data_IF_765595271815
#
_entry.id   IF_765595271815
#
_cell.length_a   1.000
_cell.length_b   1.000
_cell.length_c   1.000
_cell.angle_alpha   90.00
_cell.angle_beta   90.00
_cell.angle_gamma   90.00
#
_symmetry.space_group_name_H-M   'P 1'
#
loop_
_entity.id
_entity.type
_entity.pdbx_description
1 polymer ?
#
# COMPACT_ATOMS: atom_id res chain seq x y z
N UNK A 1 -5.55 13.86 22.14
CA UNK A 1 -5.26 12.43 21.39
C UNK A 1 -5.62 12.18 19.71
N UNK A 2 -6.65 13.15 19.26
CA UNK A 2 -6.39 12.53 17.96
C UNK A 2 -5.27 12.81 17.05
N UNK A 3 -4.63 13.88 17.78
CA UNK A 3 -2.99 14.36 16.72
C UNK A 3 -2.22 12.94 16.97
N UNK A 4 -2.15 12.69 18.51
CA UNK A 4 -1.28 10.91 18.47
C UNK A 4 -1.80 9.90 17.98
N UNK A 5 -2.94 10.06 17.25
CA UNK A 5 -3.16 8.97 16.80
C UNK A 5 -2.87 8.77 15.34
N UNK A 6 -3.27 9.89 14.63
CA UNK A 6 -2.48 10.23 13.19
C UNK A 6 -1.28 10.20 13.18
N UNK A 7 -0.43 9.93 14.33
CA UNK A 7 1.03 9.96 14.21
C UNK A 7 1.35 8.63 14.38
N UNK A 8 0.61 7.77 14.68
CA UNK A 8 1.20 6.21 15.24
C UNK A 8 0.74 5.51 14.22
N UNK A 9 -0.79 5.90 13.30
CA UNK A 9 -0.64 5.24 12.28
C UNK A 9 -0.06 6.02 10.85
N UNK A 10 -0.13 6.99 10.86
CA UNK A 10 0.97 7.76 10.18
C UNK A 10 2.70 7.01 9.84
N UNK A 11 2.75 6.60 11.12
CA UNK A 11 3.89 5.22 11.66
C UNK A 11 4.00 4.04 10.80
N UNK A 12 2.69 3.60 10.84
CA UNK A 12 2.54 2.26 10.94
C UNK A 12 2.10 2.38 9.05
N UNK A 13 1.68 3.20 8.41
CA UNK A 13 1.28 3.52 7.15
C UNK A 13 2.76 3.47 6.33
N UNK A 14 3.82 4.63 6.67
CA UNK A 14 5.04 4.82 6.19
C UNK A 14 6.08 3.58 6.34
N UNK A 15 5.35 2.53 7.61
CA UNK A 15 6.29 1.63 7.70
C UNK A 15 5.92 -0.09 6.81
N UNK A 16 4.66 0.16 6.44
CA UNK A 16 3.99 -0.95 5.26
C UNK A 16 4.53 -0.33 4.07
N UNK A 17 4.82 0.88 3.48
CA UNK A 17 4.74 1.60 2.46
C UNK A 17 6.64 1.17 2.25
N UNK A 18 7.19 1.70 3.09
CA UNK A 18 9.17 1.21 3.17
C UNK A 18 9.19 -0.31 2.55
N UNK A 19 8.68 -0.90 3.39
CA UNK A 19 8.44 -2.65 3.02
C UNK A 19 7.86 -2.89 1.46
N UNK A 20 7.11 -2.39 1.28
CA UNK A 20 6.68 -2.58 -0.25
C UNK A 20 7.30 -1.96 -1.25
N UNK A 21 8.09 -1.06 -0.82
CA UNK A 21 9.21 -0.73 -1.94
C UNK A 21 10.51 -1.04 -1.99
N UNK A 22 10.92 -1.49 -0.98
CA UNK A 22 12.03 -2.00 -0.44
C UNK A 22 12.02 -3.36 -0.95
N UNK A 23 10.80 -4.03 -0.95
CA UNK A 23 10.59 -5.67 -1.66
C UNK A 23 10.32 -5.41 -3.21
N UNK A 24 9.78 -4.32 -3.89
CA UNK A 24 9.99 -4.10 -4.99
C UNK A 24 11.63 -2.78 -5.45
N UNK A 25 12.43 -2.89 -4.46
CA UNK A 25 13.85 -2.43 -5.27
C UNK A 25 14.66 -3.70 -5.72
N UNK A 26 14.44 -4.85 -4.47
CA UNK A 26 15.49 -6.15 -4.08
C UNK A 26 15.55 -7.21 -4.94
N UNK A 27 13.52 -7.23 -5.69
CA UNK A 27 13.26 -8.47 -6.63
C UNK A 27 14.45 -7.82 -7.85
N UNK A 28 15.11 -8.36 -8.49
CA UNK A 28 16.05 -9.02 -9.55
C UNK A 28 15.49 -10.41 -9.92
N UNK A 29 15.65 -10.56 -11.09
CA UNK A 29 15.39 -11.75 -11.81
C UNK A 29 15.72 -13.18 -11.12
N UNK A 30 16.45 -13.19 -10.13
CA UNK A 30 16.82 -14.25 -9.23
C UNK A 30 16.15 -14.95 -8.19
N UNK A 31 15.29 -13.58 -7.71
CA UNK A 31 14.37 -13.80 -6.63
C UNK A 31 13.00 -14.17 -6.89
N UNK A 32 12.54 -14.22 -8.43
CA UNK A 32 11.18 -14.59 -8.32
C UNK A 32 10.75 -16.19 -8.03
N UNK A 33 12.02 -17.11 -8.19
CA UNK A 33 12.30 -18.61 -7.64
C UNK A 33 11.80 -18.35 -5.84
N UNK A 34 12.18 -17.07 -5.54
CA UNK A 34 12.30 -16.76 -3.93
C UNK A 34 10.80 -16.90 -3.63
N UNK A 35 10.34 -15.91 -4.42
CA UNK A 35 8.74 -15.88 -3.64
C UNK A 35 7.79 -17.03 -4.53
N UNK A 36 8.06 -17.91 -5.11
CA UNK A 36 7.41 -18.90 -5.56
C UNK A 36 8.01 -20.05 -4.19
N UNK A 37 9.67 -20.12 -4.12
CA UNK A 37 9.59 -20.44 -2.68
C UNK A 37 8.97 -20.73 -1.23
N UNK A 38 8.69 -18.79 -1.42
CA UNK A 38 8.48 -18.42 -0.47
C UNK A 38 6.66 -19.22 0.09
N UNK A 39 5.99 -18.93 -0.95
CA UNK A 39 4.74 -19.62 -1.38
C UNK A 39 4.61 -21.13 -1.53
N UNK A 40 5.89 -22.16 -2.01
CA UNK A 40 5.61 -23.43 -1.36
C UNK A 40 5.81 -23.87 -0.41
N UNK A 41 6.88 -23.06 0.66
CA UNK A 41 7.15 -23.14 1.89
C UNK A 41 5.59 -23.17 3.08
N UNK A 42 4.78 -22.34 2.34
CA UNK A 42 3.11 -21.63 3.05
C UNK A 42 2.62 -22.76 2.36
N UNK A 43 2.80 -23.67 1.52
CA UNK A 43 2.00 -25.16 1.22
C UNK A 43 1.05 -24.13 0.08
N UNK A 44 1.51 -22.84 -0.85
CA UNK A 44 0.62 -22.63 -1.96
C UNK A 44 0.98 -23.29 -3.31
N UNK A 45 0.84 -24.38 -3.45
CA UNK A 45 1.58 -24.86 -4.51
C UNK A 45 0.85 -24.36 -6.43
N UNK A 46 -0.82 -23.62 -5.47
CA UNK A 46 -0.89 -23.71 -6.95
C UNK A 46 -1.36 -21.96 -7.38
N UNK A 47 -1.42 -21.57 -8.30
CA UNK A 47 -1.59 -20.28 -8.67
C UNK A 47 -2.54 -19.35 -8.30
N UNK A 48 -3.83 -19.97 -8.49
CA UNK A 48 -5.05 -19.73 -7.58
C UNK A 48 -5.45 -19.67 -6.18
N UNK A 49 -4.41 -19.95 -5.52
CA UNK A 49 -4.27 -19.88 -3.86
C UNK A 49 -2.99 -18.58 -3.71
N UNK A 50 -2.68 -18.69 -4.59
CA UNK A 50 -1.22 -17.54 -4.17
C UNK A 50 -1.49 -16.47 -4.91
N UNK A 51 -2.86 -16.12 -5.65
CA UNK A 51 -3.42 -14.58 -6.45
C UNK A 51 -4.72 -14.38 -5.11
N UNK A 52 -4.72 -15.75 -4.74
CA UNK A 52 -6.15 -15.18 -3.38
C UNK A 52 -5.52 -14.87 -2.13
N UNK A 53 -4.36 -15.44 -2.34
CA UNK A 53 -3.66 -14.97 -0.42
C UNK A 53 -2.96 -13.57 -0.74
N UNK A 54 -2.67 -13.16 -2.18
CA UNK A 54 -2.19 -11.53 -3.09
C UNK A 54 -3.31 -10.31 -2.81
N UNK A 55 -4.29 -11.21 -3.43
CA UNK A 55 -5.94 -10.11 -2.90
C UNK A 55 -6.05 -10.27 -1.31
N UNK A 56 -5.76 -11.16 -0.74
CA UNK A 56 -6.22 -10.68 0.96
C UNK A 56 -5.28 -9.86 1.66
N UNK A 57 -3.64 -10.13 0.85
CA UNK A 57 -3.09 -9.22 1.40
C UNK A 57 -3.17 -7.80 1.47
N UNK A 58 -3.51 -7.91 -0.44
CA UNK A 58 -3.71 -6.35 -0.69
C UNK A 58 -4.45 -5.54 -0.03
N UNK A 59 -6.15 -6.09 0.17
CA UNK A 59 -7.10 -5.80 0.66
C UNK A 59 -7.00 -5.57 2.25
N UNK A 60 -6.02 -6.14 3.02
CA UNK A 60 -5.59 -5.97 4.65
C UNK A 60 -4.86 -4.74 4.20
N UNK A 61 -3.93 -4.57 3.40
CA UNK A 61 -3.04 -3.45 3.06
C UNK A 61 -4.06 -1.58 3.27
N UNK A 62 -5.08 -1.99 2.30
CA UNK A 62 -5.77 -0.94 1.74
C UNK A 62 -6.56 -1.04 2.61
N UNK A 63 -7.17 -1.49 3.64
CA UNK A 63 -8.19 -1.86 4.54
C UNK A 63 -7.42 -0.63 6.27
N UNK A 64 -5.74 -0.87 6.55
CA UNK A 64 -5.22 -0.60 7.49
C UNK A 64 -5.00 0.97 6.95
N UNK A 65 -5.28 1.70 5.29
CA UNK A 65 -5.29 2.87 5.40
C UNK A 65 -6.68 3.96 5.47
N UNK A 66 -7.78 3.05 5.71
CA UNK A 66 -9.28 3.35 5.94
C UNK A 66 -9.24 4.04 7.03
N UNK A 67 -9.04 4.24 8.33
CA UNK A 67 -9.22 4.78 9.82
C UNK A 67 -8.39 5.93 9.62
N UNK A 68 -7.39 6.01 8.89
CA UNK A 68 -6.05 7.15 9.01
C UNK A 68 -6.92 8.34 8.20
N UNK A 69 -7.34 7.92 6.74
CA UNK A 69 -7.77 8.33 5.85
C UNK A 69 -9.15 9.26 6.28
N UNK A 70 -10.00 9.00 7.13
CA UNK A 70 -11.43 9.20 7.68
C UNK A 70 -10.67 10.13 8.77
N UNK A 71 -10.11 9.67 9.65
CA UNK A 71 -9.74 10.76 10.61
C UNK A 71 -8.85 11.51 10.58
N UNK A 72 -7.95 11.76 9.12
CA UNK A 72 -7.33 12.92 9.16
C UNK A 72 -7.92 14.15 8.10
N UNK A 73 -9.30 13.56 7.20
CA UNK A 73 -10.37 14.42 6.74
C UNK A 73 -10.95 14.92 7.45
N UNK A 74 -11.32 14.04 9.02
CA UNK A 74 -12.34 15.36 9.94
C UNK A 74 -11.32 15.68 10.53
N UNK A 75 -10.03 15.65 10.65
CA UNK A 75 -8.92 16.31 11.68
C UNK A 75 -8.30 17.85 11.10
N UNK A 76 -8.22 17.68 9.93
CA UNK A 76 -8.18 19.04 8.47
C UNK A 76 -9.11 19.53 8.22
N UNK A 77 -10.51 19.32 8.60
CA UNK A 77 -11.52 20.01 8.15
C UNK A 77 -11.67 21.26 8.94
N UNK A 78 -11.75 22.30 7.53
CA UNK A 78 -11.20 23.43 8.02
C UNK A 78 -9.82 24.50 7.84
N UNK A 79 -8.74 23.47 7.21
CA UNK A 79 -7.61 23.70 6.53
C UNK A 79 -7.44 22.86 5.94
N UNK A 80 -7.33 24.23 4.06
CA UNK A 80 -7.55 23.71 3.47
C UNK A 80 -6.62 23.21 2.56
N UNK A 81 -5.09 23.04 2.89
CA UNK A 81 -3.98 22.69 2.66
C UNK A 81 -3.91 21.45 2.78
N UNK A 82 -4.05 20.90 4.00
CA UNK A 82 -3.97 19.57 4.63
C UNK A 82 -5.08 18.85 4.38
N UNK A 83 -6.30 19.37 4.53
CA UNK A 83 -7.48 18.48 3.60
C UNK A 83 -7.10 17.87 2.52
N UNK A 84 -6.15 19.12 1.49
CA UNK A 84 -6.69 18.06 0.27
C UNK A 84 -5.31 17.68 -0.39
N UNK A 85 -4.17 17.37 0.76
CA UNK A 85 -3.30 15.96 1.16
C UNK A 85 -4.15 15.02 1.37
N UNK A 86 -5.39 15.04 2.63
CA UNK A 86 -5.82 13.87 2.88
C UNK A 86 -6.81 13.60 1.67
N UNK A 87 -7.57 13.83 1.09
CA UNK A 87 -8.45 13.66 -0.28
C UNK A 87 -7.43 12.93 -0.87
N UNK A 88 -6.01 13.51 -1.84
CA UNK A 88 -5.41 13.36 -2.33
C UNK A 88 -4.75 11.61 -1.86
N UNK A 89 -4.27 11.52 -0.77
CA UNK A 89 -3.88 10.24 -0.07
C UNK A 89 -5.32 9.44 -0.51
N UNK A 90 -6.23 9.61 -0.17
CA UNK A 90 -7.44 9.00 -0.05
C UNK A 90 -7.88 8.59 -1.51
N UNK A 91 -7.51 9.71 -2.43
CA UNK A 91 -7.23 8.79 -3.50
C UNK A 91 -6.44 8.40 -4.30
N UNK A 92 -5.28 7.87 -3.62
CA UNK A 92 -3.92 7.44 -4.44
C UNK A 92 -4.33 5.90 -3.98
N UNK A 93 -4.61 5.69 -2.52
CA UNK A 93 -4.97 4.50 -1.68
C UNK A 93 -5.87 3.67 -2.62
N UNK A 94 -7.05 4.71 -3.07
CA UNK A 94 -8.19 3.45 -3.63
C UNK A 94 -7.97 3.78 -5.38
N UNK A 95 -7.17 3.92 -5.52
CA UNK A 95 -6.57 4.02 -6.93
C UNK A 95 -5.89 2.46 -6.78
N UNK A 96 -4.82 2.69 -6.19
CA UNK A 96 -3.38 1.32 -5.46
C UNK A 96 -4.63 0.14 -5.51
N UNK A 97 -5.93 0.38 -4.43
CA UNK A 97 -6.81 -0.92 -4.23
C UNK A 97 -7.29 -1.35 -5.24
N UNK A 98 -7.70 -0.79 -6.10
CA UNK A 98 -8.78 -0.92 -7.76
C UNK A 98 -7.71 -1.56 -8.56
N UNK A 99 -6.77 -1.04 -8.99
CA UNK A 99 -5.83 -1.56 -9.56
C UNK A 99 -5.17 -2.49 -9.42
N UNK A 100 -4.37 -2.98 -8.22
CA UNK A 100 -4.39 -3.97 -7.63
C UNK A 100 -5.08 -4.94 -7.98
N UNK A 101 -6.04 -4.87 -7.55
CA UNK A 101 -7.38 -5.89 -7.46
C UNK A 101 -7.59 -5.98 -8.63
N UNK A 102 -7.79 -4.96 -9.74
CA UNK A 102 -7.52 -5.76 -11.33
C UNK A 102 -6.60 -6.29 -11.56
N UNK A 103 -5.39 -5.76 -11.62
CA UNK A 103 -3.81 -6.82 -11.65
C UNK A 103 -3.87 -8.37 -11.27
N UNK A 104 -4.27 -8.44 -9.52
CA UNK A 104 -4.25 -9.70 -9.75
C UNK A 104 -5.79 -10.66 -10.34
N UNK A 105 -6.61 -10.35 -10.60
CA UNK A 105 -7.88 -10.50 -11.23
C UNK A 105 -7.12 -11.39 -12.70
N UNK A 106 -6.50 -9.98 -13.44
CA UNK A 106 -6.16 -10.08 -14.67
C UNK A 106 -4.60 -11.51 -15.05
N UNK A 107 -3.77 -11.47 -13.81
CA UNK A 107 -2.64 -11.57 -13.62
C UNK A 107 -2.13 -13.27 -14.33
N UNK A 108 -1.41 -13.43 -15.21
CA UNK A 108 -0.70 -14.89 -15.84
C UNK A 108 0.03 -15.47 -14.93
N UNK A 109 0.48 -14.52 -13.75
CA UNK A 109 2.14 -14.97 -13.38
C UNK A 109 1.79 -14.40 -11.76
N UNK A 110 1.96 -15.26 -10.61
CA UNK A 110 2.66 -14.45 -9.21
C UNK A 110 2.97 -12.96 -9.72
N UNK A 111 3.94 -13.09 -10.34
CA UNK A 111 5.18 -11.62 -10.74
C UNK A 111 4.25 -10.64 -10.72
N UNK A 112 2.98 -10.65 -12.25
CA UNK A 112 1.95 -9.48 -12.23
C UNK A 112 1.05 -9.68 -11.47
N UNK A 113 0.86 -10.16 -10.68
CA UNK A 113 -0.88 -10.05 -9.37
C UNK A 113 0.29 -8.59 -8.34
N UNK A 114 1.60 -9.62 -7.81
CA UNK A 114 2.26 -8.96 -6.97
C UNK A 114 2.54 -7.47 -8.02
N UNK A 115 2.37 -6.85 -9.09
CA UNK A 115 2.48 -5.42 -9.44
C UNK A 115 3.56 -4.92 -9.78
N UNK A 116 4.65 -5.71 -9.32
CA UNK A 116 6.34 -5.13 -9.35
C UNK A 116 6.00 -4.20 -10.81
N UNK A 117 5.61 -2.84 -11.13
CA UNK A 117 5.90 -2.32 -12.12
C UNK A 117 6.42 -0.76 -12.02
N UNK A 118 6.91 0.21 -12.66
CA UNK A 118 7.58 1.06 -12.02
C UNK A 118 6.04 2.21 -11.12
N UNK A 119 4.78 1.91 -11.93
CA UNK A 119 4.22 2.49 -11.85
C UNK A 119 3.26 2.36 -10.54
N UNK A 120 3.51 1.11 -9.75
CA UNK A 120 3.13 0.86 -8.24
C UNK A 120 4.08 1.26 -7.21
N UNK A 121 5.44 1.22 -7.80
CA UNK A 121 6.86 2.01 -7.07
C UNK A 121 6.23 3.53 -6.90
N UNK A 122 5.87 4.60 -7.98
CA UNK A 122 5.32 5.94 -8.08
C UNK A 122 4.32 5.97 -6.92
N UNK A 123 3.32 5.26 -7.21
CA UNK A 123 1.99 5.17 -6.02
C UNK A 123 2.78 5.15 -4.40
N UNK A 124 3.69 4.25 -4.65
CA UNK A 124 4.38 3.87 -2.89
C UNK A 124 4.86 5.25 -2.79
N UNK A 125 5.53 5.89 -3.62
CA UNK A 125 6.75 7.22 -3.56
C UNK A 125 5.68 8.40 -3.03
N UNK A 126 4.58 8.35 -4.03
CA UNK A 126 3.28 9.36 -3.29
C UNK A 126 2.84 8.88 -2.17
N UNK A 127 2.36 7.75 -1.59
CA UNK A 127 1.71 7.93 -0.41
C UNK A 127 2.62 8.11 0.46
N UNK A 128 4.17 7.90 0.46
CA UNK A 128 4.91 8.02 1.94
C UNK A 128 4.53 9.67 1.44
N UNK A 129 5.06 9.99 0.45
CA UNK A 129 5.16 12.06 0.34
C UNK A 129 4.21 12.27 0.80
N UNK A 130 2.48 12.08 0.45
CA UNK A 130 1.24 12.71 1.32
C UNK A 130 1.64 12.35 2.87
N UNK A 131 1.85 10.96 3.33
CA UNK A 131 1.94 11.09 4.70
C UNK A 131 2.71 12.14 5.28
N UNK A 132 4.16 12.26 5.27
CA UNK A 132 5.07 12.85 5.23
C UNK A 132 4.74 14.29 5.34
N UNK A 133 3.88 14.99 4.18
CA UNK A 133 3.31 16.19 4.20
C UNK A 133 2.39 16.30 5.66
N UNK A 134 1.56 15.34 5.82
CA UNK A 134 0.70 15.30 6.65
C UNK A 134 0.94 15.46 8.07
N UNK A 135 2.15 14.52 7.98
CA UNK A 135 3.04 14.71 9.32
C UNK A 135 3.32 15.97 9.55
N UNK A 136 3.61 16.72 8.73
CA UNK A 136 4.66 18.03 8.67
C UNK A 136 3.55 18.97 9.36
N UNK A 137 2.52 18.93 8.68
CA UNK A 137 1.20 19.72 9.48
C UNK A 137 0.52 19.41 10.89
N UNK A 138 0.75 18.08 11.20
CA UNK A 138 0.41 17.80 12.69
C UNK A 138 1.72 18.15 13.68
N UNK A 139 3.15 18.62 13.16
CA UNK A 139 3.70 18.49 14.31
C UNK A 139 3.82 19.95 14.63
#
# INVERSE_FOLDING_TARGET
>A
MVKIYLLLQAIIIAWMSAQSLSMMKHMSEDEKTEFEDIFKRMGKEKLNEQKQFARKISSITSIMYIPYCIVSIIYFYGNPIPLLASFLLTAVVMFDYLDGIKRIKKAETITEALGINEISKVIGLAQLFLVAAQVGFLV
#
